data_IF_701888572319
#
_entry.id   IF_701888572319
#
_cell.length_a   1.000
_cell.length_b   1.000
_cell.length_c   1.000
_cell.angle_alpha   90.00
_cell.angle_beta   90.00
_cell.angle_gamma   90.00
#
_symmetry.space_group_name_H-M   'P 1'
#
loop_
_entity.id
_entity.type
_entity.pdbx_description
1 polymer ?
#
# COMPACT_ATOMS: atom_id res chain seq x y z
N UNK A 1 -20.57 23.58 -3.94
CA UNK A 1 -20.60 22.99 -2.52
C UNK A 1 -20.43 21.33 -2.61
N UNK A 2 -19.33 20.56 -2.61
CA UNK A 2 -19.20 19.26 -3.03
C UNK A 2 -18.92 18.65 -1.74
N UNK A 3 -19.54 17.80 -0.99
CA UNK A 3 -19.55 17.65 0.73
C UNK A 3 -18.10 16.11 0.05
N UNK A 4 -16.97 16.56 0.88
CA UNK A 4 -15.73 15.44 1.04
C UNK A 4 -15.88 14.45 2.21
N UNK A 5 -17.33 14.26 2.69
CA UNK A 5 -17.09 13.32 3.44
C UNK A 5 -18.10 11.87 3.81
N UNK A 6 -18.46 11.24 2.82
CA UNK A 6 -19.14 10.19 2.62
C UNK A 6 -18.19 8.96 2.41
N UNK A 7 -17.84 8.20 3.25
CA UNK A 7 -16.84 6.93 2.84
C UNK A 7 -18.20 5.93 2.39
N UNK A 8 -18.01 5.44 1.31
CA UNK A 8 -18.91 4.51 0.52
C UNK A 8 -18.86 3.41 1.51
N UNK A 9 -20.21 2.96 1.93
CA UNK A 9 -20.03 1.47 2.62
C UNK A 9 -19.66 0.36 1.95
N UNK A 10 -18.55 -0.03 3.03
CA UNK A 10 -17.71 -1.21 1.54
C UNK A 10 -18.21 -1.87 1.45
N UNK A 11 -18.98 -2.63 0.15
CA UNK A 11 -19.58 -3.76 -0.51
C UNK A 11 -18.64 -4.64 -0.30
N UNK A 12 -18.84 -5.84 0.05
CA UNK A 12 -17.81 -6.47 0.43
C UNK A 12 -17.84 -7.89 -0.73
N UNK A 13 -16.37 -8.06 -0.87
CA UNK A 13 -16.08 -9.56 -2.21
C UNK A 13 -16.89 -10.68 -2.09
N UNK A 14 -17.22 -11.07 -0.56
CA UNK A 14 -18.27 -11.75 -0.14
C UNK A 14 -19.75 -11.47 -0.87
N UNK A 15 -20.40 -10.44 -0.36
CA UNK A 15 -21.54 -10.08 -1.09
C UNK A 15 -22.09 -10.19 -2.62
N UNK A 16 -21.02 -10.08 -3.39
CA UNK A 16 -20.65 -10.32 -4.76
C UNK A 16 -20.99 -11.48 -5.07
N UNK A 17 -20.32 -12.64 -4.28
CA UNK A 17 -20.14 -13.72 -5.02
C UNK A 17 -21.05 -14.56 -3.99
N UNK A 18 -22.39 -14.16 -3.35
CA UNK A 18 -23.23 -14.80 -2.52
C UNK A 18 -24.42 -14.37 -3.67
N UNK A 19 -24.05 -13.37 -4.07
CA UNK A 19 -24.98 -12.55 -4.92
C UNK A 19 -24.70 -13.43 -6.57
N UNK A 20 -23.52 -13.48 -6.85
CA UNK A 20 -23.70 -14.36 -8.29
C UNK A 20 -24.15 -15.44 -8.38
N UNK A 21 -23.67 -16.39 -7.25
CA UNK A 21 -24.40 -17.58 -6.72
C UNK A 21 -26.03 -17.25 -7.10
N UNK A 22 -26.54 -16.52 -6.09
CA UNK A 22 -27.97 -16.56 -6.14
C UNK A 22 -28.43 -16.11 -7.77
N UNK A 23 -28.13 -15.30 -8.65
CA UNK A 23 -28.26 -15.42 -9.86
C UNK A 23 -28.00 -16.65 -10.55
N UNK A 24 -27.48 -17.30 -10.33
CA UNK A 24 -27.09 -18.54 -11.53
C UNK A 24 -27.84 -19.73 -11.27
N UNK A 25 -28.31 -19.91 -9.84
CA UNK A 25 -29.31 -20.67 -9.06
C UNK A 25 -30.74 -20.41 -9.58
N UNK A 26 -30.73 -19.02 -9.67
CA UNK A 26 -32.38 -18.08 -10.62
C UNK A 26 -32.19 -18.74 -11.70
N UNK A 27 -31.26 -18.50 -12.49
CA UNK A 27 -30.61 -19.28 -14.02
C UNK A 27 -31.34 -20.39 -14.27
N UNK A 28 -30.68 -21.29 -13.30
CA UNK A 28 -30.45 -22.90 -13.40
C UNK A 28 -32.28 -23.24 -12.95
N UNK A 29 -32.67 -22.20 -11.99
CA UNK A 29 -34.68 -22.75 -11.78
C UNK A 29 -35.32 -22.36 -12.87
N UNK A 30 -35.49 -21.29 -13.75
CA UNK A 30 -35.70 -20.68 -14.72
C UNK A 30 -35.64 -21.62 -16.44
N UNK A 31 -34.61 -22.31 -16.32
CA UNK A 31 -34.13 -22.93 -16.99
C UNK A 31 -34.72 -24.33 -17.09
N UNK A 32 -34.97 -25.16 -15.59
CA UNK A 32 -35.97 -26.24 -15.35
C UNK A 32 -37.05 -26.12 -15.56
N UNK A 33 -37.60 -24.76 -15.34
CA UNK A 33 -39.41 -24.51 -14.87
C UNK A 33 -39.61 -24.38 -16.85
N UNK A 34 -38.74 -23.87 -17.44
CA UNK A 34 -38.70 -24.19 -19.30
C UNK A 34 -39.00 -25.25 -19.98
N UNK A 35 -38.28 -26.58 -18.98
CA UNK A 35 -37.70 -27.89 -19.58
C UNK A 35 -36.94 -27.69 -20.46
N UNK A 36 -35.94 -27.09 -20.22
CA UNK A 36 -34.86 -26.80 -21.35
C UNK A 36 -33.33 -27.42 -20.40
N UNK A 37 -32.80 -27.91 -21.16
CA UNK A 37 -31.19 -28.72 -21.08
C UNK A 37 -30.68 -27.02 -21.03
N UNK A 38 -29.18 -27.24 -20.70
CA UNK A 38 -27.61 -26.37 -20.77
C UNK A 38 -27.58 -26.27 -21.95
N UNK A 39 -27.65 -27.74 -22.83
CA UNK A 39 -27.23 -27.64 -24.41
C UNK A 39 -28.10 -26.52 -25.18
N UNK A 40 -29.77 -26.73 -24.88
CA UNK A 40 -30.68 -26.03 -25.61
C UNK A 40 -30.90 -24.93 -25.32
N UNK A 41 -30.79 -24.13 -23.94
CA UNK A 41 -30.16 -23.11 -23.51
C UNK A 41 -28.84 -22.36 -24.01
N UNK A 42 -28.40 -22.79 -24.14
CA UNK A 42 -26.85 -22.55 -24.99
C UNK A 42 -27.04 -21.94 -26.13
N UNK A 43 -27.88 -22.61 -27.38
CA UNK A 43 -27.70 -22.84 -28.38
C UNK A 43 -29.22 -21.68 -28.82
N UNK A 44 -29.79 -21.48 -27.80
CA UNK A 44 -30.98 -20.56 -28.12
C UNK A 44 -30.58 -19.04 -27.58
N UNK A 45 -29.70 -18.96 -26.83
CA UNK A 45 -28.81 -17.90 -26.51
C UNK A 45 -27.14 -17.75 -27.60
N UNK A 46 -27.07 -18.33 -28.23
CA UNK A 46 -25.91 -17.95 -29.16
C UNK A 46 -24.19 -18.12 -28.53
N UNK A 47 -24.60 -19.04 -26.95
CA UNK A 47 -23.44 -19.23 -26.13
C UNK A 47 -23.07 -20.32 -26.26
N UNK A 48 -21.78 -21.28 -25.46
CA UNK A 48 -21.71 -22.70 -25.26
C UNK A 48 -22.11 -23.21 -24.21
N UNK A 49 -22.39 -24.43 -24.36
CA UNK A 49 -23.08 -25.56 -22.81
C UNK A 49 -22.33 -24.85 -21.75
N UNK A 50 -20.75 -24.89 -21.79
CA UNK A 50 -19.74 -24.45 -20.60
C UNK A 50 -20.29 -22.82 -19.79
N UNK A 51 -20.19 -21.59 -20.51
CA UNK A 51 -20.47 -20.38 -20.81
C UNK A 51 -21.88 -20.82 -19.87
N UNK A 52 -22.78 -21.02 -20.06
CA UNK A 52 -23.93 -21.67 -19.14
C UNK A 52 -23.69 -22.12 -18.21
N UNK A 53 -23.26 -23.13 -17.66
CA UNK A 53 -23.20 -23.89 -16.82
C UNK A 53 -21.87 -23.32 -15.77
N UNK A 54 -21.24 -22.36 -16.32
CA UNK A 54 -20.08 -21.20 -15.48
C UNK A 54 -21.08 -20.48 -14.77
N UNK A 55 -22.01 -19.94 -15.47
CA UNK A 55 -23.23 -18.75 -14.99
C UNK A 55 -23.81 -19.76 -13.66
N UNK A 56 -24.65 -20.59 -13.85
CA UNK A 56 -25.41 -21.67 -13.32
C UNK A 56 -24.56 -21.68 -11.64
N UNK A 57 -23.30 -22.07 -11.88
CA UNK A 57 -22.48 -21.95 -10.60
C UNK A 57 -21.59 -20.68 -9.81
N UNK A 58 -22.34 -19.34 -10.85
CA UNK A 58 -21.74 -18.03 -10.77
C UNK A 58 -20.80 -17.63 -10.54
N UNK A 59 -19.89 -18.62 -11.27
CA UNK A 59 -18.75 -17.94 -12.15
C UNK A 59 -18.14 -17.52 -13.58
N UNK A 60 -19.65 -15.95 -13.20
CA UNK A 60 -19.34 -15.38 -14.05
C UNK A 60 -18.49 -14.40 -15.13
N UNK A 61 -18.43 -14.32 -16.25
CA UNK A 61 -17.92 -13.50 -17.27
C UNK A 61 -18.60 -13.28 -18.38
N UNK A 62 -20.48 -12.97 -18.04
CA UNK A 62 -21.14 -13.32 -19.12
C UNK A 62 -21.56 -11.04 -19.12
N UNK A 63 -21.66 -11.06 -20.27
CA UNK A 63 -22.41 -9.71 -20.84
C UNK A 63 -23.79 -8.97 -20.65
N UNK A 64 -24.28 -8.45 -20.46
CA UNK A 64 -25.64 -8.17 -20.69
C UNK A 64 -26.85 -8.51 -21.46
N UNK A 65 -26.28 -8.57 -22.51
CA UNK A 65 -26.46 -9.03 -23.68
C UNK A 65 -26.73 -11.16 -23.53
N UNK A 66 -26.40 -11.95 -22.71
CA UNK A 66 -26.33 -12.78 -22.67
C UNK A 66 -27.81 -13.04 -21.89
N UNK A 67 -27.65 -12.18 -20.43
CA UNK A 67 -28.94 -12.26 -19.52
C UNK A 67 -29.82 -11.81 -20.03
N UNK A 68 -30.43 -10.53 -20.99
CA UNK A 68 -31.23 -10.19 -22.13
C UNK A 68 -32.06 -11.32 -22.67
N UNK A 69 -31.31 -12.26 -23.71
CA UNK A 69 -31.36 -13.16 -24.33
C UNK A 69 -32.08 -14.79 -23.51
N UNK A 70 -31.04 -14.83 -22.43
CA UNK A 70 -31.80 -15.39 -21.18
C UNK A 70 -33.24 -15.57 -20.68
N UNK A 71 -33.02 -14.21 -20.87
CA UNK A 71 -34.77 -13.48 -20.02
C UNK A 71 -35.66 -14.04 -20.57
N UNK A 72 -35.21 -13.22 -21.96
CA UNK A 72 -36.56 -13.87 -23.29
C UNK A 72 -36.85 -15.30 -23.56
N UNK A 73 -36.10 -16.23 -23.31
CA UNK A 73 -35.98 -17.28 -23.89
C UNK A 73 -36.70 -18.55 -22.85
N UNK A 74 -36.29 -17.77 -21.79
CA UNK A 74 -37.06 -18.26 -20.24
C UNK A 74 -38.06 -17.70 -19.78
N UNK A 75 -38.50 -16.66 -20.36
CA UNK A 75 -40.02 -16.06 -20.32
C UNK A 75 -39.67 -15.54 -18.51
N UNK A 76 -38.57 -15.08 -18.04
CA UNK A 76 -38.61 -14.75 -16.81
C UNK A 76 -38.95 -13.58 -16.33
N UNK A 77 -39.42 -12.51 -17.56
CA UNK A 77 -39.74 -11.18 -17.29
C UNK A 77 -39.42 -9.92 -16.91
N UNK A 78 -38.10 -10.04 -17.09
CA UNK A 78 -37.20 -8.93 -16.95
C UNK A 78 -36.28 -9.40 -15.28
N UNK A 79 -36.52 -10.35 -14.41
CA UNK A 79 -36.18 -10.88 -13.21
C UNK A 79 -34.63 -11.15 -13.90
N UNK A 80 -34.54 -11.83 -14.47
CA UNK A 80 -32.73 -12.17 -14.18
C UNK A 80 -31.93 -11.28 -15.12
N UNK A 81 -32.57 -10.20 -15.85
CA UNK A 81 -32.02 -8.73 -16.16
C UNK A 81 -31.77 -7.92 -14.94
N UNK A 82 -32.69 -7.65 -14.20
CA UNK A 82 -33.01 -6.87 -12.97
C UNK A 82 -31.76 -7.30 -11.54
N UNK A 83 -31.64 -8.68 -11.70
CA UNK A 83 -30.88 -9.46 -10.79
C UNK A 83 -29.58 -9.38 -11.19
N UNK A 84 -29.36 -8.75 -12.32
CA UNK A 84 -27.38 -9.02 -13.29
C UNK A 84 -27.66 -7.53 -13.03
N UNK A 85 -28.35 -6.39 -13.07
CA UNK A 85 -28.52 -5.21 -13.10
C UNK A 85 -27.87 -4.49 -11.46
N UNK A 86 -28.39 -5.04 -10.28
CA UNK A 86 -28.10 -5.07 -9.08
C UNK A 86 -26.75 -5.70 -9.06
N UNK A 87 -26.36 -6.62 -9.49
CA UNK A 87 -24.74 -7.35 -9.45
C UNK A 87 -24.04 -6.45 -9.86
N UNK A 88 -24.46 -5.75 -11.39
CA UNK A 88 -23.15 -5.00 -11.86
C UNK A 88 -22.82 -3.45 -10.80
N UNK A 89 -24.39 -3.04 -10.35
CA UNK A 89 -24.10 -2.10 -9.37
C UNK A 89 -22.85 -2.03 -8.07
N UNK A 90 -23.51 -2.93 -7.34
CA UNK A 90 -22.10 -3.56 -6.50
C UNK A 90 -21.20 -3.94 -7.11
N UNK A 91 -20.73 -4.40 -8.18
CA UNK A 91 -19.42 -4.40 -8.90
C UNK A 91 -18.77 -2.98 -8.62
N UNK A 92 -19.65 -2.32 -9.75
CA UNK A 92 -19.34 -0.67 -9.70
C UNK A 92 -18.45 -0.29 -8.39
N UNK A 93 -19.62 -0.04 -7.25
CA UNK A 93 -19.30 0.35 -5.94
C UNK A 93 -18.39 -0.18 -5.99
N UNK A 94 -18.26 -1.49 -5.42
CA UNK A 94 -16.86 -2.17 -5.14
C UNK A 94 -15.41 -1.13 -6.01
N UNK A 95 -15.26 -1.28 -7.15
CA UNK A 95 -14.78 -0.68 -7.85
C UNK A 95 -14.34 0.71 -7.77
N UNK A 96 -15.09 2.05 -7.37
CA UNK A 96 -15.03 2.93 -7.31
C UNK A 96 -14.65 3.26 -6.02
N UNK A 97 -15.06 2.32 -4.96
CA UNK A 97 -14.68 2.04 -3.34
C UNK A 97 -13.39 1.67 -3.21
N UNK A 98 -12.78 0.84 -4.18
CA UNK A 98 -11.27 0.76 -4.39
C UNK A 98 -10.29 1.84 -4.76
N UNK A 99 -10.87 2.30 -6.22
CA UNK A 99 -9.98 3.39 -6.77
C UNK A 99 -9.93 4.94 -5.72
N UNK A 100 -11.23 5.04 -5.06
CA UNK A 100 -11.16 6.12 -4.11
C UNK A 100 -10.06 5.74 -2.68
N UNK A 101 -10.14 4.54 -2.63
CA UNK A 101 -9.21 4.24 -1.69
C UNK A 101 -7.71 4.41 -2.64
N UNK A 102 -7.27 4.14 -3.21
CA UNK A 102 -6.09 4.21 -4.13
C UNK A 102 -5.26 5.67 -4.23
N UNK A 103 -6.45 6.18 -4.47
CA UNK A 103 -6.44 7.78 -5.05
C UNK A 103 -6.30 8.45 -3.55
N UNK A 104 -7.15 8.23 -2.87
CA UNK A 104 -7.08 8.76 -1.27
C UNK A 104 -5.57 8.56 -0.72
N UNK A 105 -4.88 7.21 -0.87
CA UNK A 105 -4.03 7.08 -0.71
C UNK A 105 -2.14 7.55 -1.25
N UNK A 106 -2.73 7.46 -3.01
CA UNK A 106 -1.91 8.45 -3.70
C UNK A 106 -1.64 9.80 -2.82
N UNK A 107 -2.71 10.68 -2.55
CA UNK A 107 -3.09 12.06 -2.38
C UNK A 107 -2.38 12.23 -0.86
N UNK A 108 -2.19 10.89 -0.17
CA UNK A 108 -1.62 11.06 1.28
C UNK A 108 -0.27 10.88 0.49
N UNK A 109 0.17 10.47 0.32
CA UNK A 109 1.51 10.08 -0.20
C UNK A 109 2.10 11.34 -1.10
N UNK A 110 1.26 12.09 -1.87
CA UNK A 110 1.64 13.49 -2.38
C UNK A 110 1.88 14.29 -1.25
N UNK A 111 1.28 14.95 -0.59
CA UNK A 111 0.76 15.40 0.89
C UNK A 111 1.89 15.10 1.90
N UNK A 112 2.47 13.79 1.84
CA UNK A 112 3.62 13.02 2.80
C UNK A 112 4.80 13.59 1.56
N UNK A 113 5.27 13.88 0.44
CA UNK A 113 6.11 14.19 -0.94
C UNK A 113 6.05 15.46 -1.01
N UNK A 114 5.53 16.54 -0.67
CA UNK A 114 5.95 18.31 -0.45
C UNK A 114 7.07 17.96 0.48
N UNK A 115 8.49 18.30 0.35
CA UNK A 115 9.35 18.78 1.15
C UNK A 115 8.78 19.36 2.26
N UNK A 116 9.22 18.43 3.24
CA UNK A 116 9.39 19.80 4.58
C UNK A 116 10.46 20.40 4.29
N UNK A 117 9.87 21.82 5.13
CA UNK A 117 10.11 23.53 5.27
C UNK A 117 11.63 22.13 5.90
N UNK A 118 13.26 22.41 5.72
CA UNK A 118 13.79 21.87 6.15
C UNK A 118 13.85 21.87 7.72
N UNK A 119 13.08 21.23 8.34
CA UNK A 119 13.27 21.30 10.11
C UNK A 119 14.48 21.08 10.53
N UNK A 120 14.70 21.84 11.42
CA UNK A 120 16.53 22.48 11.65
C UNK A 120 16.62 20.88 12.19
N UNK A 121 18.03 20.16 11.73
CA UNK A 121 18.87 19.12 11.76
C UNK A 121 18.54 18.40 13.35
N UNK A 122 18.02 17.93 13.58
CA UNK A 122 17.39 17.01 15.33
C UNK A 122 18.93 16.58 15.49
N UNK A 123 19.69 17.62 16.18
CA UNK A 123 21.51 17.56 16.86
C UNK A 123 20.79 16.67 18.37
N UNK A 124 21.05 15.71 18.10
CA UNK A 124 21.27 14.65 19.31
C UNK A 124 22.64 14.87 20.02
N UNK A 125 22.59 16.00 20.71
CA UNK A 125 23.56 16.42 21.41
C UNK A 125 23.76 15.08 22.82
N UNK A 126 24.78 14.42 23.04
CA UNK A 126 25.02 14.02 24.00
C UNK A 126 25.75 14.26 25.05
N UNK A 127 25.48 15.13 26.17
CA UNK A 127 26.30 15.52 27.34
C UNK A 127 27.06 14.30 27.28
N UNK A 128 28.80 14.78 27.14
CA UNK A 128 30.07 13.82 27.60
C UNK A 128 30.53 13.08 26.41
N UNK A 129 30.06 12.79 25.10
CA UNK A 129 30.77 11.76 24.28
C UNK A 129 30.28 12.94 23.10
N UNK A 130 31.05 13.69 22.02
CA UNK A 130 30.48 14.75 21.20
C UNK A 130 30.68 14.21 19.78
N UNK A 131 29.95 12.37 19.61
CA UNK A 131 29.36 12.18 19.06
C UNK A 131 27.39 12.71 18.66
N UNK A 132 27.69 13.33 17.24
CA UNK A 132 26.73 13.82 17.42
C UNK A 132 26.08 13.02 16.20
N UNK A 133 25.24 12.14 16.12
CA UNK A 133 24.64 10.96 15.33
C UNK A 133 23.16 11.72 14.52
N UNK A 134 23.04 11.98 13.26
CA UNK A 134 21.93 12.32 12.40
C UNK A 134 21.40 11.16 11.64
N UNK A 135 20.32 10.64 12.21
CA UNK A 135 19.35 9.84 11.36
C UNK A 135 18.50 10.78 10.06
N UNK A 136 18.96 10.29 9.27
CA UNK A 136 18.58 11.00 7.80
C UNK A 136 17.39 10.15 7.06
N UNK A 137 17.44 9.02 7.52
CA UNK A 137 16.45 8.28 6.70
C UNK A 137 16.86 6.25 7.54
N UNK A 138 15.35 5.92 8.01
CA UNK A 138 14.89 4.49 8.38
C UNK A 138 15.32 4.16 7.71
N UNK A 139 16.22 2.97 7.66
CA UNK A 139 16.65 1.52 7.00
C UNK A 139 16.51 0.64 7.92
N UNK A 140 16.43 -0.98 7.44
CA UNK A 140 16.97 -2.13 8.45
C UNK A 140 17.36 -1.45 9.58
N UNK A 141 18.95 -1.03 9.87
CA UNK A 141 19.71 -1.08 10.76
C UNK A 141 19.58 -0.03 11.43
N UNK A 142 18.71 1.14 11.07
CA UNK A 142 18.32 2.30 12.27
C UNK A 142 16.99 1.76 12.48
N UNK A 143 16.29 0.38 12.41
CA UNK A 143 14.96 0.28 13.01
C UNK A 143 15.79 -0.89 13.87
N UNK A 144 16.60 -1.75 13.57
CA UNK A 144 17.10 -2.91 14.61
C UNK A 144 18.15 -2.19 15.09
N UNK A 145 18.69 -1.33 15.33
CA UNK A 145 19.23 -0.43 16.44
C UNK A 145 18.57 0.25 17.42
N UNK A 146 17.27 0.51 17.13
CA UNK A 146 16.16 1.29 17.89
C UNK A 146 15.79 0.72 18.45
N UNK A 147 15.23 -1.22 18.11
CA UNK A 147 14.10 -1.89 18.67
C UNK A 147 15.56 -2.49 20.22
N UNK A 148 16.90 -2.82 19.59
CA UNK A 148 18.03 -2.94 20.45
C UNK A 148 18.36 -2.36 21.74
N UNK A 149 18.46 -1.03 21.25
CA UNK A 149 18.59 0.40 21.94
C UNK A 149 17.29 0.23 22.79
N UNK A 150 15.98 0.03 22.80
CA UNK A 150 15.03 0.06 23.42
C UNK A 150 14.81 -1.13 24.45
N UNK A 151 15.58 -2.40 24.11
CA UNK A 151 15.21 -3.76 24.67
C UNK A 151 14.37 -4.04 24.36
N UNK A 152 13.50 -4.24 23.32
CA UNK A 152 12.18 -4.39 23.22
C UNK A 152 12.03 -5.65 22.10
N UNK A 153 11.45 -6.76 22.34
CA UNK A 153 11.13 -7.85 21.70
C UNK A 153 10.65 -7.72 20.60
N UNK A 154 10.48 -8.15 19.31
CA UNK A 154 10.26 -8.18 18.19
C UNK A 154 8.30 -7.55 18.30
N UNK A 155 7.87 -8.67 19.05
CA UNK A 155 6.39 -8.44 19.56
C UNK A 155 6.10 -7.24 20.13
N UNK A 156 6.89 -6.82 21.25
CA UNK A 156 6.39 -5.54 22.00
C UNK A 156 7.00 -4.45 20.90
N UNK A 157 7.67 -4.34 20.24
CA UNK A 157 8.21 -3.28 19.09
C UNK A 157 7.68 -3.22 18.19
N UNK A 158 6.53 -4.11 17.66
CA UNK A 158 5.51 -4.07 16.76
C UNK A 158 4.00 -3.47 17.61
N UNK A 159 3.98 -4.02 18.89
CA UNK A 159 2.77 -3.13 19.28
C UNK A 159 3.02 -1.97 20.00
N UNK A 160 4.45 -1.46 20.02
CA UNK A 160 4.34 -0.36 20.50
C UNK A 160 4.45 0.71 19.02
N UNK A 161 4.65 0.20 18.17
CA UNK A 161 4.07 1.39 16.80
C UNK A 161 2.78 0.94 16.15
N UNK A 162 2.21 -0.02 16.72
CA UNK A 162 0.76 0.03 16.51
C UNK A 162 0.67 -0.88 15.11
N UNK A 163 1.82 -1.72 14.56
CA UNK A 163 1.69 -2.41 13.41
C UNK A 163 2.03 -4.22 13.95
N UNK A 164 1.76 -4.84 12.39
CA UNK A 164 1.52 -6.17 12.48
C UNK A 164 3.29 -6.31 12.21
N UNK A 165 3.70 -7.46 13.50
CA UNK A 165 4.60 -8.09 13.24
C UNK A 165 5.80 -8.47 12.20
N UNK A 166 4.97 -9.07 11.12
CA UNK A 166 5.13 -9.04 9.73
C UNK A 166 6.06 -8.14 9.26
N UNK A 167 5.60 -6.75 9.28
CA UNK A 167 6.01 -5.64 8.86
C UNK A 167 7.28 -5.57 9.44
N UNK A 168 7.45 -5.33 10.78
CA UNK A 168 8.75 -5.26 11.16
C UNK A 168 10.53 -6.40 10.75
N UNK A 169 9.77 -7.83 10.64
CA UNK A 169 10.64 -8.49 10.03
C UNK A 169 10.86 -8.16 8.42
N UNK A 170 10.06 -7.74 7.68
CA UNK A 170 10.36 -7.44 6.39
C UNK A 170 10.92 -6.05 6.49
N UNK A 171 11.21 -5.01 7.25
CA UNK A 171 11.94 -3.81 7.62
C UNK A 171 13.25 -4.58 7.68
N UNK A 172 13.45 -5.27 8.92
CA UNK A 172 14.79 -6.11 9.39
C UNK A 172 15.68 -7.44 8.55
N UNK A 173 14.46 -7.59 7.23
CA UNK A 173 15.20 -8.33 6.26
C UNK A 173 15.92 -7.34 5.36
N UNK A 174 17.23 -7.65 5.04
CA UNK A 174 18.03 -7.05 4.61
C UNK A 174 18.15 -6.98 2.99
N UNK A 175 17.12 -8.15 2.63
CA UNK A 175 17.14 -8.69 0.90
C UNK A 175 15.74 -7.62 0.06
N UNK A 176 15.00 -6.69 1.12
CA UNK A 176 14.17 -5.89 1.29
C UNK A 176 14.39 -4.25 1.28
N UNK A 177 14.76 -3.93 0.11
CA UNK A 177 14.93 -2.50 0.59
C UNK A 177 14.06 -1.12 -0.18
N UNK A 178 12.41 -1.49 0.31
CA UNK A 178 11.92 -0.93 0.56
C UNK A 178 11.56 0.01 1.82
N UNK A 179 11.78 1.29 1.87
CA UNK A 179 11.97 1.95 3.33
C UNK A 179 10.45 1.57 3.74
N UNK A 180 10.32 2.04 5.34
CA UNK A 180 9.04 2.00 5.93
C UNK A 180 8.27 3.33 5.38
N UNK A 181 7.41 3.32 5.25
CA UNK A 181 6.45 4.52 4.75
C UNK A 181 6.28 5.46 5.70
N UNK A 182 6.20 6.98 5.35
CA UNK A 182 6.21 7.88 5.33
C UNK A 182 5.79 7.77 6.83
N UNK A 183 4.24 7.75 6.95
CA UNK A 183 3.98 7.77 8.29
C UNK A 183 4.79 6.61 9.72
N UNK A 184 5.16 5.69 9.14
CA UNK A 184 5.90 4.65 10.32
C UNK A 184 7.51 5.82 10.17
N UNK A 185 8.10 6.22 9.36
CA UNK A 185 9.45 7.05 9.81
C UNK A 185 8.59 7.90 10.50
N UNK A 186 7.83 8.54 10.87
CA UNK A 186 7.51 9.44 11.69
C UNK A 186 7.43 8.94 13.14
N UNK A 187 6.56 7.53 13.46
CA UNK A 187 6.16 7.09 14.12
C UNK A 187 7.94 6.39 15.06
N UNK A 188 8.34 6.27 14.12
CA UNK A 188 9.75 5.83 14.95
C UNK A 188 10.70 6.59 15.34
N UNK A 189 10.48 8.20 14.67
CA UNK A 189 11.29 9.60 15.01
C UNK A 189 10.58 10.12 16.37
N UNK A 190 9.10 9.46 16.48
CA UNK A 190 8.71 10.24 17.59
C UNK A 190 9.48 8.86 19.29
N UNK A 191 8.89 7.40 18.31
CA UNK A 191 9.66 6.53 19.57
C UNK A 191 10.59 7.15 19.96
N UNK A 192 11.91 7.43 19.06
CA UNK A 192 13.46 7.42 19.42
C UNK A 192 13.26 9.13 20.55
N UNK A 193 12.37 10.04 19.72
CA UNK A 193 12.19 11.37 20.55
C UNK A 193 11.86 11.13 22.10
N UNK A 194 11.04 10.48 22.59
CA UNK A 194 10.50 9.95 23.81
C UNK A 194 11.01 8.51 24.66
N UNK A 195 12.02 8.16 23.78
CA UNK A 195 12.89 7.07 24.17
C UNK A 195 13.51 7.86 25.57
N UNK A 196 13.99 7.25 26.42
CA UNK A 196 15.08 7.89 27.48
C UNK A 196 16.23 8.03 27.37
N UNK A 197 17.36 8.62 27.35
CA UNK A 197 18.68 9.05 27.55
C UNK A 197 19.77 8.29 27.25
N UNK A 198 19.11 6.62 28.04
CA UNK A 198 20.23 5.39 28.03
C UNK A 198 20.02 5.14 26.90
N UNK A 199 18.48 4.47 26.28
CA UNK A 199 18.42 4.34 24.87
C UNK A 199 18.87 5.16 23.78
N UNK A 200 18.71 6.35 23.67
CA UNK A 200 19.49 7.50 23.02
C UNK A 200 20.77 7.08 22.74
N UNK A 201 21.45 6.98 23.76
CA UNK A 201 22.94 6.55 23.96
C UNK A 201 23.46 5.35 23.26
N UNK A 202 22.60 4.29 23.62
CA UNK A 202 22.55 2.67 23.30
C UNK A 202 22.56 2.74 21.67
N UNK A 203 21.44 3.29 21.39
CA UNK A 203 21.31 3.54 19.72
C UNK A 203 22.05 4.64 19.21
N UNK A 204 23.30 5.42 19.28
CA UNK A 204 23.94 6.02 19.01
C UNK A 204 25.49 5.03 18.65
N UNK A 205 25.74 4.68 19.99
CA UNK A 205 26.80 3.59 19.99
C UNK A 205 26.43 2.26 19.02
N UNK A 206 25.43 1.70 19.06
CA UNK A 206 24.74 0.21 17.91
C UNK A 206 24.99 1.22 16.76
N UNK A 207 24.81 2.32 16.92
CA UNK A 207 25.54 2.85 15.22
C UNK A 207 26.88 3.12 15.14
N UNK A 208 27.45 3.18 15.68
CA UNK A 208 28.40 3.40 15.40
C UNK A 208 29.62 2.41 15.56
N UNK A 209 29.45 1.03 16.90
CA UNK A 209 30.03 0.09 16.48
C UNK A 209 29.55 -1.11 15.39
N UNK A 210 28.53 -0.71 14.64
CA UNK A 210 28.56 -1.75 13.13
C UNK A 210 29.35 -0.74 12.36
N UNK A 211 30.42 -1.47 11.50
CA UNK A 211 30.86 -0.88 10.62
C UNK A 211 29.75 -0.78 9.67
N UNK A 212 30.01 0.56 8.74
CA UNK A 212 29.28 1.09 7.75
C UNK A 212 30.27 0.51 6.56
N UNK A 213 29.72 -0.74 6.27
CA UNK A 213 30.31 -1.06 5.02
C UNK A 213 29.69 -0.01 3.98
N UNK A 214 30.27 0.83 3.45
CA UNK A 214 29.66 1.49 2.62
C UNK A 214 29.42 0.84 0.77
N UNK A 215 28.60 0.95 0.59
CA UNK A 215 27.73 0.63 -0.83
C UNK A 215 26.44 1.70 -0.85
N UNK A 216 27.02 2.54 -1.54
CA UNK A 216 26.06 3.38 -2.08
C UNK A 216 26.47 4.44 -2.59
N UNK A 217 27.81 4.24 -3.08
CA UNK A 217 28.36 5.60 -4.04
C UNK A 217 28.87 4.83 -5.16
N UNK A 218 27.82 4.79 -6.62
CA UNK A 218 27.66 4.91 -8.01
C UNK A 218 27.25 4.15 -8.47
N UNK A 219 25.84 4.96 -8.93
CA UNK A 219 25.37 4.94 -10.26
C UNK A 219 25.62 6.14 -10.94
N UNK A 220 26.64 6.41 -11.87
CA UNK A 220 26.91 6.98 -12.65
C UNK A 220 26.83 6.79 -14.26
N UNK A 221 25.62 7.67 -14.77
CA UNK A 221 25.45 7.32 -16.52
C UNK A 221 26.30 8.21 -17.07
N UNK A 222 27.15 7.35 -17.97
CA UNK A 222 28.20 7.38 -18.44
C UNK A 222 27.52 8.93 -19.54
N UNK A 223 28.32 9.52 -19.55
CA UNK A 223 28.34 10.60 -20.87
C UNK A 223 29.07 11.79 -20.06
N UNK A 224 30.36 12.52 -20.90
CA UNK A 224 30.68 13.98 -20.84
C UNK A 224 31.60 14.18 -20.00
N UNK A 225 33.46 14.18 -19.91
CA UNK A 225 34.30 15.21 -19.57
C UNK A 225 34.02 15.51 -17.98
N UNK A 226 35.74 15.29 -17.02
CA UNK A 226 35.34 15.81 -15.81
C UNK A 226 35.84 17.50 -15.98
N UNK A 227 34.86 18.38 -15.48
CA UNK A 227 35.32 19.71 -15.03
C UNK A 227 36.23 19.62 -13.97
N UNK A 228 37.51 19.92 -13.87
CA UNK A 228 38.49 20.32 -13.05
C UNK A 228 37.83 21.53 -11.82
N UNK A 229 37.63 20.86 -10.97
CA UNK A 229 37.22 22.00 -9.57
C UNK A 229 38.33 22.31 -8.78
N UNK A 230 39.47 22.92 -8.89
CA UNK A 230 40.29 23.75 -8.28
C UNK A 230 40.18 24.24 -6.79
N UNK A 231 40.87 23.22 -5.77
CA UNK A 231 40.22 24.04 -4.13
C UNK A 231 40.84 25.18 -4.47
N UNK A 232 40.13 26.11 -3.39
CA UNK A 232 40.42 27.25 -2.71
C UNK A 232 40.68 27.21 -1.60
N UNK A 233 42.23 27.22 -0.98
CA UNK A 233 42.74 27.23 -0.13
C UNK A 233 42.09 28.76 0.77
N UNK A 234 41.98 28.37 2.19
CA UNK A 234 41.92 29.40 3.00
C UNK A 234 42.98 30.79 3.24
N UNK A 235 43.04 31.90 3.23
CA UNK A 235 43.88 32.38 3.54
C UNK A 235 43.58 33.61 4.73
N UNK A 236 44.20 33.79 5.98
CA UNK A 236 44.35 34.22 6.81
C UNK A 236 44.48 35.85 6.51
N UNK A 237 44.10 37.08 6.93
CA UNK A 237 44.35 38.46 6.44
C UNK A 237 43.28 39.38 7.25
N UNK A 238 43.66 39.29 8.03
CA UNK A 238 43.36 40.57 9.41
C UNK A 238 44.32 41.95 8.99
N UNK A 239 44.50 42.70 8.51
CA UNK A 239 45.01 44.33 8.22
C UNK A 239 43.74 45.26 8.41
N UNK A 240 43.50 46.13 9.55
CA UNK A 240 42.49 47.54 9.46
C UNK A 240 43.46 47.89 10.43
N UNK A 241 44.41 49.45 9.57
CA UNK A 241 44.66 50.31 10.45
C UNK A 241 43.65 51.22 10.83
N UNK A 242 43.70 51.63 11.77
CA UNK A 242 44.03 53.63 12.07
C UNK A 242 44.57 53.74 13.61
#
# INVERSE_FOLDING_TARGET
>A
MITMDTVPEPVTPEQIRDLQKALGRQLAHWRKAAGMTQTALAKRTAYSRSSVANVEIGRNTTTRGFWERADRELRAQGSLVDAFDTLQELITMLRAHKAWVAEHERLLRHQAAVPPKPLPSLLITTPGCGCTVTVTRWREREVLALREALRLSLGAFAERLRVALSIIVDWEDRRQHEPPSLAMQAALDDLLKLADQDARTRFARILQVLPMRSTDHAWVPRTGRPATVTALQRSEGLQAAR
#
